data_IF_799767119875
#
_entry.id   IF_799767119875
#
_cell.length_a   1.000
_cell.length_b   1.000
_cell.length_c   1.000
_cell.angle_alpha   90.00
_cell.angle_beta   90.00
_cell.angle_gamma   90.00
#
_symmetry.space_group_name_H-M   'P 1'
#
loop_
_entity.id
_entity.type
_entity.pdbx_description
1 polymer ?
#
# COMPACT_ATOMS: atom_id res chain seq x y z
N UNK A 1 -19.53 19.73 -55.52
CA UNK A 1 -19.22 18.86 -54.36
C UNK A 1 -17.39 18.38 -54.86
N UNK A 2 -16.10 19.24 -54.70
CA UNK A 2 -15.25 18.49 -55.42
C UNK A 2 -14.30 19.37 -54.62
N UNK A 3 -14.12 19.42 -53.14
CA UNK A 3 -12.58 19.90 -52.30
C UNK A 3 -12.73 19.55 -51.33
N UNK A 4 -12.92 17.72 -50.90
CA UNK A 4 -12.32 17.14 -49.93
C UNK A 4 -11.22 16.45 -50.24
N UNK A 5 -10.81 15.94 -51.60
CA UNK A 5 -10.40 15.11 -52.25
C UNK A 5 -8.45 15.65 -52.19
N UNK A 6 -8.44 17.13 -51.80
CA UNK A 6 -7.14 18.04 -52.17
C UNK A 6 -6.18 17.18 -50.67
N UNK A 7 -6.47 17.18 -49.48
CA UNK A 7 -6.22 17.17 -47.92
C UNK A 7 -5.77 15.82 -47.94
N UNK A 8 -5.90 14.66 -48.73
CA UNK A 8 -5.15 13.32 -48.68
C UNK A 8 -4.55 13.01 -49.71
N UNK A 9 -3.99 14.05 -50.20
CA UNK A 9 -2.79 14.35 -50.95
C UNK A 9 -1.60 15.03 -50.77
N UNK A 10 -2.05 15.80 -49.53
CA UNK A 10 -0.40 16.83 -48.95
C UNK A 10 0.01 15.79 -47.45
N UNK A 11 0.14 14.20 -48.09
CA UNK A 11 0.81 13.70 -47.26
C UNK A 11 2.01 13.76 -47.14
N UNK A 12 2.65 14.94 -47.16
CA UNK A 12 3.92 15.60 -47.53
C UNK A 12 5.07 15.51 -46.03
N UNK A 13 5.93 14.38 -46.26
CA UNK A 13 6.58 14.45 -44.83
C UNK A 13 6.04 13.32 -43.26
N UNK A 14 6.24 12.27 -43.99
CA UNK A 14 6.89 11.04 -42.76
C UNK A 14 7.75 10.27 -43.37
N UNK A 15 9.03 10.10 -43.30
CA UNK A 15 9.90 8.85 -44.02
C UNK A 15 9.77 8.26 -42.59
N UNK A 16 10.23 6.58 -43.23
CA UNK A 16 10.22 5.73 -42.30
C UNK A 16 11.00 5.91 -41.36
N UNK A 17 12.54 6.50 -41.84
CA UNK A 17 13.34 6.61 -41.02
C UNK A 17 13.31 7.79 -40.03
N UNK A 18 12.40 8.68 -39.86
CA UNK A 18 11.69 9.63 -39.01
C UNK A 18 10.87 9.38 -37.77
N UNK A 19 10.38 8.60 -38.38
CA UNK A 19 9.37 7.11 -37.17
C UNK A 19 10.64 6.29 -36.72
N UNK A 20 11.26 5.78 -37.27
CA UNK A 20 12.40 4.78 -36.99
C UNK A 20 13.10 5.68 -35.75
N UNK A 21 13.74 6.66 -36.43
CA UNK A 21 14.65 7.19 -34.79
C UNK A 21 13.70 7.99 -33.44
N UNK A 22 12.50 8.08 -33.98
CA UNK A 22 11.63 8.35 -32.72
C UNK A 22 11.72 7.29 -31.90
N UNK A 23 11.04 5.93 -32.11
CA UNK A 23 10.68 4.71 -31.55
C UNK A 23 12.29 4.27 -31.08
N UNK A 24 13.27 4.82 -31.80
CA UNK A 24 14.71 4.34 -31.07
C UNK A 24 14.84 4.96 -29.12
N UNK A 25 14.76 5.94 -29.65
CA UNK A 25 14.89 7.21 -28.39
C UNK A 25 13.58 6.67 -27.40
N UNK A 26 12.65 6.44 -27.67
CA UNK A 26 11.42 5.95 -27.05
C UNK A 26 11.55 4.83 -26.27
N UNK A 27 12.50 3.84 -27.20
CA UNK A 27 13.01 2.45 -26.29
C UNK A 27 13.64 2.86 -25.11
N UNK A 28 14.75 3.64 -25.67
CA UNK A 28 15.92 3.75 -24.69
C UNK A 28 15.29 4.22 -23.96
N UNK A 29 14.43 5.46 -23.38
CA UNK A 29 13.44 6.14 -22.58
C UNK A 29 12.81 4.93 -21.58
N UNK A 30 11.89 4.47 -22.69
CA UNK A 30 10.97 3.34 -21.99
C UNK A 30 12.02 2.34 -20.96
N UNK A 31 13.25 1.78 -21.86
CA UNK A 31 14.64 0.70 -21.03
C UNK A 31 14.43 1.45 -19.13
N UNK A 32 14.56 2.53 -19.16
CA UNK A 32 14.93 3.00 -18.07
C UNK A 32 14.04 3.51 -16.79
N UNK A 33 12.70 3.72 -17.67
CA UNK A 33 11.83 4.63 -16.59
C UNK A 33 10.95 3.24 -16.05
N UNK A 34 10.78 2.32 -16.96
CA UNK A 34 9.50 0.92 -16.50
C UNK A 34 10.10 0.62 -15.26
N UNK A 35 11.67 0.28 -15.24
CA UNK A 35 11.85 -0.55 -13.73
C UNK A 35 11.70 0.56 -12.79
N UNK A 36 12.59 1.72 -12.75
CA UNK A 36 12.61 3.01 -12.02
C UNK A 36 10.71 3.38 -11.68
N UNK A 37 9.99 3.77 -12.39
CA UNK A 37 8.57 3.83 -11.80
C UNK A 37 8.05 2.64 -11.22
N UNK A 38 8.41 1.16 -11.79
CA UNK A 38 7.68 0.57 -11.08
C UNK A 38 8.15 0.51 -9.58
N UNK A 39 9.02 0.66 -9.09
CA UNK A 39 10.24 0.81 -8.21
C UNK A 39 9.30 1.96 -7.27
N UNK A 40 9.23 3.02 -7.14
CA UNK A 40 8.48 4.05 -7.00
C UNK A 40 7.10 3.71 -6.30
N UNK A 41 6.20 2.85 -7.78
CA UNK A 41 4.99 2.68 -7.18
C UNK A 41 4.85 1.58 -6.09
N UNK A 42 6.14 0.51 -5.98
CA UNK A 42 5.89 -0.75 -4.93
C UNK A 42 6.06 0.08 -4.08
N UNK A 43 6.92 1.10 -3.89
CA UNK A 43 7.61 1.86 -2.21
C UNK A 43 6.54 2.64 -2.12
N UNK A 44 5.32 3.37 -2.97
CA UNK A 44 4.43 4.03 -2.18
C UNK A 44 3.36 2.95 -2.00
N UNK A 45 3.28 2.04 -2.82
CA UNK A 45 1.97 0.57 -2.00
C UNK A 45 2.56 0.44 -0.70
N UNK A 46 3.82 -0.44 -0.19
CA UNK A 46 4.52 -0.33 0.53
C UNK A 46 4.38 0.74 2.11
N UNK A 47 4.21 1.75 1.48
CA UNK A 47 4.40 3.10 2.88
C UNK A 47 2.99 3.54 2.57
N UNK A 48 1.81 3.53 2.32
CA UNK A 48 0.38 3.25 2.07
C UNK A 48 -0.37 2.19 3.28
N UNK A 49 0.46 1.21 2.46
CA UNK A 49 -0.22 -0.35 3.92
C UNK A 49 0.86 0.21 5.23
N UNK A 50 1.71 0.27 5.13
CA UNK A 50 2.32 0.63 6.52
C UNK A 50 1.82 2.16 6.99
N UNK A 51 1.21 3.17 7.14
CA UNK A 51 0.26 4.00 7.10
C UNK A 51 -1.29 3.39 7.87
N UNK A 52 -1.91 2.74 6.66
CA UNK A 52 -2.76 2.35 7.04
C UNK A 52 -2.89 1.09 8.43
N UNK A 53 -2.22 0.33 8.48
CA UNK A 53 -1.99 -0.49 9.45
C UNK A 53 -1.53 0.42 11.10
N UNK A 54 -0.92 1.74 11.09
CA UNK A 54 -0.71 2.38 11.57
C UNK A 54 -1.88 3.17 12.39
N UNK A 55 -2.84 3.42 11.55
CA UNK A 55 -4.40 3.86 11.53
C UNK A 55 -4.72 3.19 12.24
N UNK A 56 -4.72 1.61 11.71
CA UNK A 56 -5.87 0.45 12.29
C UNK A 56 -5.02 0.25 13.72
N UNK A 57 -4.14 0.34 14.48
CA UNK A 57 -3.61 0.42 15.33
C UNK A 57 -3.33 1.10 16.45
N UNK A 58 -3.89 2.71 15.88
CA UNK A 58 -4.13 3.74 16.86
C UNK A 58 -5.30 3.78 16.89
N UNK A 59 -6.34 2.94 16.14
CA UNK A 59 -8.12 2.81 16.29
C UNK A 59 -8.16 1.75 17.33
N UNK A 60 -7.08 0.76 17.45
CA UNK A 60 -7.05 -0.01 18.16
C UNK A 60 -6.98 -0.28 19.81
N UNK A 61 -6.57 1.15 19.70
CA UNK A 61 -5.62 1.66 21.15
C UNK A 61 -6.76 2.79 21.54
N UNK A 62 -8.04 3.31 20.64
CA UNK A 62 -8.79 3.50 20.84
C UNK A 62 -10.14 2.71 21.15
N UNK A 63 -10.25 1.84 20.86
CA UNK A 63 -11.55 0.72 20.69
C UNK A 63 -11.07 0.45 22.20
N UNK A 64 -9.57 -0.17 22.52
CA UNK A 64 -9.59 -0.43 24.02
C UNK A 64 -9.97 0.26 25.13
N UNK A 65 -9.30 1.62 24.87
CA UNK A 65 -9.66 2.54 25.91
C UNK A 65 -11.34 3.02 26.05
N UNK A 66 -12.31 2.73 24.80
CA UNK A 66 -13.88 2.68 24.90
C UNK A 66 -14.32 1.82 25.50
N UNK A 67 -13.36 0.46 25.74
CA UNK A 67 -13.75 -0.82 26.33
C UNK A 67 -14.56 -1.62 25.19
N UNK A 68 -14.44 -1.41 23.38
CA UNK A 68 -15.22 -2.10 22.63
C UNK A 68 -13.88 -3.14 22.44
N UNK A 69 -13.24 -3.29 22.84
CA UNK A 69 -12.11 -4.64 22.41
C UNK A 69 -12.28 -5.78 23.49
N UNK A 70 -12.01 -7.23 23.27
CA UNK A 70 -11.97 -7.99 24.05
C UNK A 70 -10.91 -8.53 25.23
N UNK A 71 -11.08 -7.89 26.66
CA UNK A 71 -10.10 -8.47 27.31
C UNK A 71 -9.58 -9.77 27.51
N UNK A 72 -8.51 -10.16 27.67
CA UNK A 72 -7.85 -11.20 28.21
C UNK A 72 -8.24 -12.68 29.08
N UNK A 73 -9.21 -12.84 29.28
CA UNK A 73 -9.82 -13.71 30.45
C UNK A 73 -9.03 -14.29 31.41
N UNK A 74 -7.62 -14.43 31.05
CA UNK A 74 -6.74 -14.98 31.77
C UNK A 74 -5.63 -14.07 32.17
N UNK A 75 -5.45 -13.20 31.69
CA UNK A 75 -4.10 -11.94 31.97
C UNK A 75 -4.86 -10.59 32.03
N UNK A 76 -5.22 -9.56 33.05
CA UNK A 76 -5.23 -8.58 32.80
C UNK A 76 -4.80 -7.61 31.86
N UNK A 77 -5.12 -6.45 31.29
CA UNK A 77 -4.07 -5.53 30.49
C UNK A 77 -4.21 -5.94 29.22
N UNK A 78 -3.93 -7.50 28.56
CA UNK A 78 -4.55 -8.04 27.37
C UNK A 78 -5.14 -7.79 26.33
N UNK A 79 -5.60 -7.12 25.25
CA UNK A 79 -6.64 -6.84 24.92
C UNK A 79 -6.84 -7.67 23.06
N UNK A 80 -7.56 -7.59 22.87
CA UNK A 80 -8.09 -8.44 21.30
C UNK A 80 -8.86 -7.46 20.38
N UNK A 81 -8.84 -6.86 19.44
CA UNK A 81 -10.04 -5.83 19.25
C UNK A 81 -10.00 -7.04 17.64
N UNK A 82 -11.06 -7.52 17.24
CA UNK A 82 -11.37 -7.80 15.86
C UNK A 82 -11.29 -7.01 15.16
N UNK A 83 -11.88 -7.29 13.35
CA UNK A 83 -12.16 -6.10 12.26
C UNK A 83 -13.43 -5.60 12.29
N UNK A 84 -13.94 -6.15 13.11
CA UNK A 84 -15.63 -5.78 13.29
C UNK A 84 -15.75 -4.77 14.17
N UNK A 85 -15.16 -4.80 15.44
CA UNK A 85 -14.93 -4.16 16.74
C UNK A 85 -14.27 -2.62 15.90
N UNK A 86 -12.88 -2.84 15.08
CA UNK A 86 -11.87 -1.53 14.18
C UNK A 86 -13.00 -0.72 13.62
N UNK A 87 -14.44 -1.22 12.75
CA UNK A 87 -14.95 -0.46 12.04
C UNK A 87 -15.18 0.77 12.26
N UNK A 88 -15.78 0.53 13.12
CA UNK A 88 -16.59 2.17 13.83
C UNK A 88 -15.19 3.24 14.00
N UNK A 89 -13.79 2.85 14.50
CA UNK A 89 -12.86 3.77 14.44
C UNK A 89 -11.83 3.98 12.94
N UNK A 90 -12.42 3.35 11.99
CA UNK A 90 -11.11 3.25 10.68
C UNK A 90 -12.35 4.08 9.73
N UNK A 91 -11.84 5.32 8.98
CA UNK A 91 -12.39 5.83 7.85
C UNK A 91 -11.78 5.21 6.75
N UNK A 92 -11.96 4.54 5.49
CA UNK A 92 -11.47 4.69 4.44
C UNK A 92 -10.61 3.32 4.09
N UNK A 93 -10.16 2.00 5.20
CA UNK A 93 -9.56 1.18 5.39
C UNK A 93 -10.31 -0.20 5.27
N UNK A 94 -10.49 -0.71 4.12
CA UNK A 94 -11.21 -2.42 4.21
C UNK A 94 -10.58 -3.11 5.09
N UNK A 95 -10.82 -3.85 6.13
CA UNK A 95 -10.23 -4.56 7.05
C UNK A 95 -10.63 -5.92 6.86
N UNK A 96 -9.94 -7.28 6.24
CA UNK A 96 -10.22 -8.26 6.61
C UNK A 96 -10.86 -8.80 7.82
N UNK A 97 -11.75 -10.29 7.60
CA UNK A 97 -11.96 -10.58 8.86
C UNK A 97 -11.19 -11.49 10.03
N UNK A 98 -9.50 -11.59 8.93
CA UNK A 98 -8.61 -12.30 10.38
C UNK A 98 -7.39 -10.84 10.64
N UNK A 99 -7.89 -9.71 10.57
CA UNK A 99 -7.26 -8.36 10.99
C UNK A 99 -7.62 -8.21 12.33
N UNK A 100 -7.00 -7.97 12.93
CA UNK A 100 -6.86 -7.47 14.68
C UNK A 100 -5.91 -6.50 15.24
N UNK A 101 -6.10 -6.13 16.19
CA UNK A 101 -5.18 -5.06 16.93
C UNK A 101 -5.13 -6.43 18.42
N UNK A 102 -4.27 -6.32 18.84
CA UNK A 102 -3.76 -7.00 20.00
C UNK A 102 -3.08 -6.46 21.22
N UNK A 103 -2.80 -6.30 22.37
CA UNK A 103 -1.84 -5.73 23.54
C UNK A 103 -2.10 -6.86 24.15
N UNK A 104 0.12 -7.28 24.42
CA UNK A 104 0.14 -8.36 25.26
C UNK A 104 1.54 -7.58 25.73
N UNK A 105 1.74 -8.16 27.17
CA UNK A 105 2.73 -7.53 28.31
C UNK A 105 2.95 -5.95 27.77
N UNK A 106 1.63 -5.06 27.16
CA UNK A 106 2.26 -3.52 27.57
C UNK A 106 2.50 -3.55 26.03
N UNK A 107 2.94 -4.23 25.26
CA UNK A 107 3.41 -4.34 23.64
C UNK A 107 1.92 -4.25 23.13
N UNK A 108 1.97 -3.21 22.02
CA UNK A 108 0.45 -3.69 21.01
C UNK A 108 1.23 -3.89 19.67
N UNK A 109 0.53 -4.84 18.68
CA UNK A 109 0.55 -5.13 17.65
C UNK A 109 -0.91 -5.27 16.42
N UNK A 110 -0.39 -4.98 15.53
CA UNK A 110 -1.27 -5.17 14.12
C UNK A 110 -1.43 -6.18 13.26
N UNK A 111 -2.05 -6.91 13.50
CA UNK A 111 -2.21 -8.16 12.30
C UNK A 111 -3.27 -7.49 11.13
N UNK A 112 -2.43 -7.68 9.78
CA UNK A 112 -2.86 -6.74 9.16
C UNK A 112 -2.77 -7.79 7.51
N UNK A 113 -4.16 -8.35 6.92
CA UNK A 113 -4.02 -9.20 5.79
C UNK A 113 -3.00 -8.74 4.51
N UNK A 114 -3.47 -7.14 4.62
CA UNK A 114 -2.50 -6.32 2.91
C UNK A 114 -0.92 -6.56 3.42
N UNK A 115 -0.37 -6.64 4.42
CA UNK A 115 0.70 -7.12 4.54
C UNK A 115 1.73 -8.37 4.06
N UNK A 116 1.18 -9.25 3.37
CA UNK A 116 0.99 -9.86 2.23
C UNK A 116 1.36 -9.46 0.85
N UNK A 117 1.06 -8.24 0.83
CA UNK A 117 1.40 -7.60 -0.81
C UNK A 117 2.19 -6.97 -0.65
N UNK A 118 3.10 -6.92 -0.06
CA UNK A 118 4.52 -5.98 0.43
C UNK A 118 5.34 -6.41 -0.12
N UNK A 119 5.76 -6.29 -1.16
CA UNK A 119 6.99 -6.74 -1.84
C UNK A 119 8.21 -6.88 -1.23
N UNK A 120 8.73 -6.45 -0.41
CA UNK A 120 10.15 -5.98 0.44
C UNK A 120 9.31 -6.78 2.11
N UNK A 121 9.34 -7.58 2.47
CA UNK A 121 8.59 -8.42 3.43
C UNK A 121 10.13 -8.06 4.57
N UNK A 122 11.14 -9.23 3.83
CA UNK A 122 12.65 -8.62 4.87
C UNK A 122 12.67 -7.32 5.33
N UNK A 123 12.44 -6.14 4.85
CA UNK A 123 12.93 -5.08 4.90
C UNK A 123 12.05 -4.70 6.20
N UNK A 124 10.74 -5.02 6.14
CA UNK A 124 9.84 -4.61 7.04
C UNK A 124 9.88 -5.76 8.28
N UNK A 125 10.79 -6.94 8.25
CA UNK A 125 10.56 -8.00 9.13
C UNK A 125 8.94 -8.68 9.54
N UNK A 126 8.59 -8.33 8.64
CA UNK A 126 6.73 -9.36 8.81
C UNK A 126 6.78 -10.48 8.81
N UNK A 127 7.05 -11.54 9.32
CA UNK A 127 7.60 -12.83 9.27
C UNK A 127 6.35 -13.73 9.49
N UNK A 128 5.46 -13.44 10.06
CA UNK A 128 4.25 -13.58 9.55
C UNK A 128 2.94 -12.00 10.19
N UNK A 129 1.75 -12.24 9.40
CA UNK A 129 0.70 -11.26 9.19
C UNK A 129 1.08 -9.70 10.55
N UNK A 130 1.67 -10.14 11.27
CA UNK A 130 1.82 -9.33 12.75
C UNK A 130 2.62 -8.20 12.76
N UNK A 131 2.80 -7.09 13.31
CA UNK A 131 3.32 -6.31 13.38
C UNK A 131 3.65 -5.71 14.99
N UNK A 132 4.49 -5.26 15.49
CA UNK A 132 4.65 -4.43 16.70
C UNK A 132 4.82 -3.46 16.32
N UNK A 133 4.47 -2.27 17.66
CA UNK A 133 4.30 -0.51 17.27
C UNK A 133 5.91 -0.46 17.32
N UNK A 134 6.77 -0.59 18.11
CA UNK A 134 8.08 0.16 17.96
C UNK A 134 8.68 -0.36 16.05
N UNK A 135 8.29 -1.18 16.15
CA UNK A 135 8.69 -1.70 14.89
C UNK A 135 8.06 -0.80 13.58
N UNK A 136 6.64 -1.09 13.46
CA UNK A 136 5.72 0.19 12.51
C UNK A 136 6.12 1.83 12.66
N UNK A 137 6.61 2.08 14.14
CA UNK A 137 7.08 3.64 13.88
C UNK A 137 8.28 3.94 13.65
N UNK A 138 9.42 3.21 13.44
CA UNK A 138 10.62 2.88 12.77
C UNK A 138 10.47 2.71 11.37
N UNK A 139 9.15 2.11 10.80
CA UNK A 139 9.36 1.46 9.65
C UNK A 139 8.43 2.96 9.01
N UNK A 140 8.11 3.75 9.64
CA UNK A 140 6.97 5.12 9.20
C UNK A 140 8.00 6.44 9.01
N UNK A 141 8.98 6.23 9.54
CA UNK A 141 10.05 7.34 9.57
C UNK A 141 11.29 7.20 8.38
N UNK A 142 11.27 5.83 8.38
CA UNK A 142 12.18 5.37 6.21
C UNK A 142 11.31 5.99 5.27
#
# INVERSE_FOLDING_TARGET
MKKFTKILKNQKGLTLIELLAVIVILAIVAAIAVPAIGNVINNSKDKAILSEAANILSAGKLAVTEGSCTENSTTVGNYTCSATQLQPYIEGVTTATADSVSKSAGIWSVKYSRFSELKDKTKYNVSSDTVNEAQLNVLLKK
#
